data_IF_777025477878
#
_entry.id   IF_777025477878
#
_cell.length_a   1.000
_cell.length_b   1.000
_cell.length_c   1.000
_cell.angle_alpha   90.00
_cell.angle_beta   90.00
_cell.angle_gamma   90.00
#
_symmetry.space_group_name_H-M   'P 1'
#
loop_
_entity.id
_entity.type
_entity.pdbx_description
1 polymer ?
#
# COMPACT_ATOMS: atom_id res chain seq x y z
N UNK A 1 18.68 38.25 -19.94
CA UNK A 1 17.57 37.41 -19.75
C UNK A 1 17.66 36.21 -19.57
N UNK A 2 16.97 35.59 -18.36
CA UNK A 2 16.94 34.07 -17.95
C UNK A 2 17.27 33.35 -19.18
N UNK A 3 18.35 32.54 -19.41
CA UNK A 3 18.46 31.88 -20.83
C UNK A 3 17.68 30.00 -21.06
N UNK A 4 16.65 30.35 -20.14
CA UNK A 4 15.71 29.41 -19.68
C UNK A 4 14.15 29.80 -19.73
N UNK A 5 13.12 28.87 -19.01
CA UNK A 5 12.10 29.56 -19.80
C UNK A 5 11.17 28.06 -18.63
N UNK A 6 9.79 29.05 -17.81
CA UNK A 6 9.04 28.55 -16.83
C UNK A 6 8.85 26.57 -17.74
N UNK A 7 8.58 26.97 -18.79
CA UNK A 7 8.59 25.02 -19.19
C UNK A 7 9.90 24.17 -19.16
N UNK A 8 11.09 24.95 -19.22
CA UNK A 8 11.86 24.29 -18.84
C UNK A 8 12.36 23.78 -17.83
N UNK A 9 12.08 24.56 -16.74
CA UNK A 9 11.86 24.91 -15.20
C UNK A 9 10.64 23.23 -15.26
N UNK A 10 9.63 23.55 -15.44
CA UNK A 10 8.72 22.41 -15.26
C UNK A 10 9.05 20.99 -16.14
N UNK A 11 9.42 21.04 -16.89
CA UNK A 11 10.22 19.55 -17.49
C UNK A 11 11.24 19.17 -17.32
N UNK A 12 12.73 19.72 -16.09
CA UNK A 12 13.23 19.01 -15.49
C UNK A 12 13.14 18.86 -14.35
N UNK A 13 11.73 19.60 -13.62
CA UNK A 13 11.17 19.02 -12.25
C UNK A 13 10.13 17.80 -12.33
N UNK A 14 9.64 17.50 -13.78
CA UNK A 14 8.78 16.41 -13.77
C UNK A 14 9.85 15.32 -14.30
N UNK A 15 10.99 15.26 -15.14
CA UNK A 15 11.81 14.05 -15.11
C UNK A 15 12.51 13.92 -14.56
N UNK A 16 13.04 14.39 -13.33
CA UNK A 16 13.50 14.42 -12.08
C UNK A 16 12.87 14.32 -10.67
N UNK A 17 11.44 14.29 -10.94
CA UNK A 17 11.07 14.17 -9.53
C UNK A 17 11.46 15.83 -8.40
N UNK A 18 12.05 16.44 -8.66
CA UNK A 18 12.56 17.55 -8.07
C UNK A 18 11.64 18.90 -7.66
N UNK A 19 11.93 19.35 -6.37
CA UNK A 19 11.42 20.61 -6.17
C UNK A 19 11.32 21.53 -7.29
N UNK A 20 10.35 22.67 -7.76
CA UNK A 20 9.90 23.42 -7.84
C UNK A 20 11.52 24.53 -8.41
N UNK A 21 12.30 24.66 -6.93
CA UNK A 21 13.26 25.43 -6.90
C UNK A 21 14.13 25.14 -6.87
N UNK A 22 14.49 23.65 -6.96
CA UNK A 22 15.81 23.01 -6.93
C UNK A 22 15.89 22.83 -8.46
N UNK A 23 14.67 22.58 -9.50
CA UNK A 23 15.30 22.95 -10.51
C UNK A 23 15.47 23.97 -11.18
N UNK A 24 14.28 25.41 -10.69
CA UNK A 24 14.89 26.01 -11.09
C UNK A 24 16.70 26.93 -11.09
N UNK A 25 17.12 26.58 -9.60
CA UNK A 25 18.06 26.64 -9.24
C UNK A 25 19.48 26.11 -10.29
N UNK A 26 19.02 24.60 -9.93
CA UNK A 26 20.13 24.13 -10.90
C UNK A 26 20.06 24.70 -12.96
N UNK A 27 19.15 25.44 -13.28
CA UNK A 27 18.84 25.68 -14.70
C UNK A 27 19.91 27.08 -14.32
N UNK A 28 19.67 27.70 -13.21
CA UNK A 28 20.01 29.16 -13.36
C UNK A 28 21.43 28.79 -13.05
N UNK A 29 22.02 27.58 -12.39
CA UNK A 29 23.71 27.07 -12.10
C UNK A 29 24.08 27.25 -13.87
N UNK A 30 23.35 26.14 -14.13
CA UNK A 30 23.81 25.73 -15.38
C UNK A 30 23.63 26.66 -16.44
N UNK A 31 23.79 28.17 -16.14
CA UNK A 31 23.43 29.22 -17.32
C UNK A 31 21.88 28.90 -18.06
N UNK A 32 20.86 28.31 -18.27
CA UNK A 32 19.93 27.54 -19.22
C UNK A 32 20.47 26.16 -19.65
N UNK A 33 21.57 25.73 -19.43
CA UNK A 33 22.17 24.36 -20.15
C UNK A 33 21.14 23.11 -19.35
N UNK A 34 20.21 22.78 -20.13
CA UNK A 34 19.54 21.82 -19.25
C UNK A 34 19.87 20.29 -19.32
N UNK A 35 21.03 19.86 -19.64
CA UNK A 35 21.95 18.58 -19.59
C UNK A 35 22.68 19.03 -18.47
N UNK A 36 23.27 19.73 -18.74
CA UNK A 36 23.78 20.29 -17.11
C UNK A 36 23.20 20.67 -16.17
N UNK A 37 22.20 21.04 -16.18
CA UNK A 37 21.19 21.12 -15.09
C UNK A 37 20.70 19.81 -14.57
N UNK A 38 20.65 18.43 -15.39
CA UNK A 38 20.15 17.81 -15.00
C UNK A 38 21.30 16.79 -14.12
N UNK A 39 22.53 17.47 -15.05
CA UNK A 39 24.03 16.33 -14.40
C UNK A 39 23.91 16.96 -12.58
N UNK A 40 23.76 18.64 -12.49
CA UNK A 40 23.57 19.37 -11.05
C UNK A 40 22.68 18.69 -10.29
N UNK A 41 21.60 18.67 -10.72
CA UNK A 41 20.37 18.31 -9.63
C UNK A 41 20.60 16.44 -9.29
N UNK A 42 21.57 15.41 -10.46
CA UNK A 42 21.57 14.20 -9.93
C UNK A 42 22.97 14.27 -8.92
N UNK A 43 23.65 15.08 -9.18
CA UNK A 43 24.41 14.82 -8.03
C UNK A 43 24.37 15.60 -6.72
N UNK A 44 23.61 16.73 -6.40
CA UNK A 44 22.73 16.91 -5.46
C UNK A 44 22.16 15.87 -4.79
N UNK A 45 21.23 15.08 -5.67
CA UNK A 45 20.40 14.28 -4.92
C UNK A 45 20.71 13.04 -4.64
N UNK A 46 22.06 12.42 -5.07
CA UNK A 46 23.07 11.54 -4.41
C UNK A 46 23.25 11.82 -3.35
N UNK A 47 24.05 13.14 -3.11
CA UNK A 47 24.34 13.83 -1.56
C UNK A 47 23.72 14.23 -0.20
N UNK A 48 22.06 14.10 -1.13
CA UNK A 48 21.29 13.97 -0.30
C UNK A 48 20.77 13.02 0.25
N UNK A 49 20.59 11.76 -0.84
CA UNK A 49 20.35 10.61 -0.50
C UNK A 49 20.87 9.83 0.71
N UNK A 50 22.20 9.68 0.69
CA UNK A 50 23.44 9.52 1.30
C UNK A 50 22.85 10.01 2.81
N UNK A 51 22.50 11.04 3.24
CA UNK A 51 22.27 11.91 4.96
C UNK A 51 20.46 11.67 5.12
N UNK A 52 19.70 10.54 4.65
CA UNK A 52 18.60 10.91 4.67
C UNK A 52 17.95 9.09 5.37
N UNK A 53 18.68 8.73 5.83
CA UNK A 53 18.13 7.49 6.18
C UNK A 53 17.00 7.90 7.78
N UNK A 54 17.31 9.20 8.06
CA UNK A 54 16.00 9.32 8.95
C UNK A 54 14.42 9.85 8.54
N UNK A 55 14.58 10.37 7.47
CA UNK A 55 13.82 10.88 6.52
C UNK A 55 12.52 9.96 6.57
N UNK A 56 11.01 10.11 6.79
CA UNK A 56 9.92 9.80 6.29
C UNK A 56 9.57 9.26 4.89
N UNK A 57 9.14 8.43 4.73
CA UNK A 57 8.57 7.89 3.42
C UNK A 57 7.12 7.24 3.20
N UNK A 58 6.16 8.46 3.65
CA UNK A 58 5.13 8.71 3.58
C UNK A 58 3.64 8.75 2.52
N UNK A 59 4.58 9.17 1.48
CA UNK A 59 4.31 8.61 -0.23
C UNK A 59 4.61 8.07 -0.89
N UNK A 60 4.00 7.21 -1.89
CA UNK A 60 4.79 6.21 -2.75
C UNK A 60 3.39 5.71 -3.55
N UNK A 61 3.87 4.05 -4.61
CA UNK A 61 2.70 3.77 -4.80
C UNK A 61 2.43 1.91 -4.06
N UNK A 62 1.10 1.44 -4.18
CA UNK A 62 0.98 0.40 -4.05
C UNK A 62 0.93 -0.39 -5.43
N UNK A 63 1.60 -1.44 -5.92
CA UNK A 63 1.39 -2.35 -7.08
C UNK A 63 1.20 -3.76 -6.91
N UNK A 64 0.53 -4.53 -7.98
CA UNK A 64 0.60 -6.28 -7.80
C UNK A 64 0.29 -6.56 -8.87
N UNK A 65 0.67 -7.80 -8.74
CA UNK A 65 0.50 -9.35 -9.88
C UNK A 65 0.21 -10.78 -9.11
N UNK A 66 -0.36 -11.17 -10.24
CA UNK A 66 -0.50 -12.94 -9.87
C UNK A 66 0.00 -13.33 -10.42
N UNK A 67 1.08 -14.53 -10.34
CA UNK A 67 1.51 -15.47 -10.88
C UNK A 67 1.91 -16.67 -9.37
N UNK A 68 2.29 -17.53 -10.74
CA UNK A 68 2.26 -18.67 -10.15
C UNK A 68 1.14 -19.39 -8.51
N UNK A 69 -0.02 -19.30 -8.68
CA UNK A 69 -0.74 -19.74 -7.72
C UNK A 69 -0.84 -18.68 -6.40
N UNK A 70 -0.31 -17.40 -6.85
CA UNK A 70 -0.11 -16.27 -5.92
C UNK A 70 -0.77 -14.94 -6.28
N UNK A 71 -1.35 -14.03 -5.63
CA UNK A 71 -1.32 -12.49 -5.64
C UNK A 71 -0.04 -11.85 -4.48
N UNK A 72 0.87 -11.25 -5.08
CA UNK A 72 1.83 -10.33 -4.39
C UNK A 72 1.63 -8.97 -4.57
N UNK A 73 1.67 -8.26 -3.58
CA UNK A 73 1.69 -6.61 -3.61
C UNK A 73 2.65 -6.22 -3.01
N UNK A 74 3.03 -5.37 -3.57
CA UNK A 74 4.16 -4.15 -2.61
C UNK A 74 3.28 -2.11 -2.37
N UNK A 75 4.50 -2.17 -1.97
CA UNK A 75 4.78 -0.81 -1.45
C UNK A 75 5.78 -0.21 -1.92
N UNK A 76 5.92 0.67 -2.71
CA UNK A 76 7.12 1.27 -2.89
C UNK A 76 7.28 2.70 -2.77
N UNK A 77 7.56 3.54 -1.59
CA UNK A 77 7.52 4.36 -0.71
C UNK A 77 8.66 5.13 -1.57
N UNK A 78 8.14 6.74 -1.52
CA UNK A 78 8.88 8.12 -1.56
C UNK A 78 8.73 9.07 -0.75
N UNK A 79 9.64 9.81 -0.36
CA UNK A 79 9.41 11.20 0.40
C UNK A 79 8.41 12.35 0.09
N UNK A 80 8.17 12.21 -1.18
CA UNK A 80 6.92 13.06 -2.08
C UNK A 80 5.98 12.64 -3.14
N UNK A 81 4.87 13.39 -3.27
CA UNK A 81 3.55 12.87 -3.89
C UNK A 81 4.07 13.13 -5.26
N UNK A 82 4.96 14.20 -5.73
CA UNK A 82 5.66 14.23 -6.99
C UNK A 82 6.61 13.29 -7.50
N UNK A 83 7.34 12.97 -6.63
CA UNK A 83 8.04 11.25 -6.82
C UNK A 83 7.45 10.25 -7.13
N UNK A 84 6.27 9.93 -6.26
CA UNK A 84 5.23 9.15 -6.27
C UNK A 84 4.53 9.33 -7.52
N UNK A 85 4.03 9.99 -8.12
CA UNK A 85 3.78 10.68 -9.56
C UNK A 85 4.76 10.44 -11.10
N UNK A 86 5.92 10.24 -10.75
CA UNK A 86 6.35 10.45 -11.75
C UNK A 86 6.88 9.00 -12.45
N UNK A 87 7.08 9.08 -13.92
CA UNK A 87 6.88 8.06 -14.56
C UNK A 87 8.03 6.60 -13.95
N UNK A 88 9.25 7.29 -13.89
CA UNK A 88 10.34 6.48 -13.76
C UNK A 88 10.70 5.46 -12.42
N UNK A 89 9.54 6.46 -11.31
CA UNK A 89 9.23 5.75 -10.05
C UNK A 89 8.20 4.71 -10.64
N UNK A 90 7.27 5.05 -11.12
CA UNK A 90 6.05 3.88 -11.23
C UNK A 90 6.53 2.60 -11.95
N UNK A 91 7.37 3.11 -12.82
CA UNK A 91 8.01 1.44 -14.12
C UNK A 91 8.43 1.17 -12.77
N UNK A 92 9.81 1.58 -12.08
CA UNK A 92 10.51 1.06 -11.02
C UNK A 92 9.28 0.33 -10.27
N UNK A 93 8.62 0.21 -9.47
CA UNK A 93 7.40 -0.15 -9.10
C UNK A 93 6.85 -1.74 -9.57
N UNK A 94 6.58 -1.37 -10.91
CA UNK A 94 5.73 -2.36 -11.72
C UNK A 94 7.45 -3.22 -11.70
N UNK A 95 8.60 -3.07 -12.21
CA UNK A 95 9.49 -4.19 -11.96
C UNK A 95 9.89 -4.96 -11.19
N UNK A 96 9.77 -3.96 -9.58
CA UNK A 96 10.39 -4.43 -8.57
C UNK A 96 9.06 -5.78 -7.88
N UNK A 97 7.82 -5.21 -8.36
CA UNK A 97 6.65 -6.41 -8.01
C UNK A 97 6.49 -7.56 -8.84
N UNK A 98 6.96 -7.21 -9.94
CA UNK A 98 7.30 -9.10 -10.81
C UNK A 98 8.16 -9.29 -10.55
N UNK A 99 9.54 -8.71 -10.31
CA UNK A 99 11.07 -9.51 -9.20
C UNK A 99 10.13 -9.98 -7.92
N UNK A 100 9.63 -8.99 -7.16
CA UNK A 100 9.28 -10.05 -5.99
C UNK A 100 8.44 -11.36 -6.06
N UNK A 101 7.42 -11.25 -7.24
CA UNK A 101 6.68 -12.16 -7.56
C UNK A 101 7.21 -13.15 -7.69
N UNK A 102 8.35 -12.84 -8.86
CA UNK A 102 9.19 -14.24 -9.22
C UNK A 102 10.08 -14.80 -8.25
N UNK A 103 10.46 -14.10 -7.51
CA UNK A 103 11.41 -14.69 -6.38
C UNK A 103 10.23 -15.47 -5.16
N UNK A 104 9.35 -15.04 -5.45
CA UNK A 104 8.38 -16.02 -3.87
C UNK A 104 8.58 -15.07 -2.92
N UNK A 105 9.17 -14.03 -3.03
CA UNK A 105 9.12 -13.57 -1.67
C UNK A 105 7.93 -12.70 -1.24
N UNK A 106 7.69 -13.19 0.50
CA UNK A 106 6.31 -12.84 1.05
C UNK A 106 7.09 -11.98 2.05
N UNK A 107 8.13 -11.37 2.23
CA UNK A 107 8.76 -10.12 3.49
C UNK A 107 9.55 -9.36 2.58
N UNK A 108 10.16 -7.84 3.37
CA UNK A 108 10.39 -7.08 2.44
C UNK A 108 11.95 -7.34 2.69
N UNK A 109 12.33 -8.20 3.67
CA UNK A 109 14.24 -8.68 3.54
C UNK A 109 14.43 -9.68 2.15
N UNK A 110 13.39 -10.52 2.18
CA UNK A 110 13.35 -11.65 0.51
C UNK A 110 13.19 -10.62 -0.66
N UNK A 111 12.40 -9.60 -0.58
CA UNK A 111 11.83 -8.77 -1.51
C UNK A 111 13.28 -8.02 -2.38
N UNK A 112 13.61 -7.39 -1.41
CA UNK A 112 15.17 -6.63 -1.44
C UNK A 112 16.13 -7.20 -2.15
N UNK A 113 16.15 -8.59 -1.91
CA UNK A 113 17.25 -9.49 -2.26
C UNK A 113 16.82 -9.86 -3.34
N UNK A 114 15.36 -9.76 -4.31
CA UNK A 114 14.89 -10.50 -5.55
C UNK A 114 16.10 -9.99 -6.53
N UNK A 115 16.20 -10.84 -7.25
CA UNK A 115 16.59 -10.44 -8.31
C UNK A 115 16.06 -9.74 -9.45
N UNK A 116 16.69 -8.23 -10.06
CA UNK A 116 15.90 -7.06 -10.88
C UNK A 116 16.83 -7.16 -11.86
N UNK A 117 16.93 -7.34 -13.03
CA UNK A 117 17.90 -7.00 -14.16
C UNK A 117 19.14 -7.00 -14.02
N UNK A 118 19.95 -8.07 -13.45
CA UNK A 118 21.45 -8.67 -13.33
C UNK A 118 21.78 -7.80 -11.64
N UNK A 119 20.71 -7.04 -10.91
CA UNK A 119 21.38 -6.41 -9.47
C UNK A 119 20.24 -6.97 -8.96
N UNK A 120 20.11 -6.68 -7.79
CA UNK A 120 18.85 -7.27 -6.71
C UNK A 120 18.13 -6.04 -6.28
N UNK A 121 16.78 -5.87 -6.18
CA UNK A 121 15.79 -4.90 -5.99
C UNK A 121 16.45 -3.76 -4.82
N UNK A 122 17.27 -4.07 -4.22
CA UNK A 122 17.57 -2.85 -3.20
C UNK A 122 18.66 -1.88 -3.88
N UNK A 123 19.03 -2.78 -4.54
CA UNK A 123 20.13 -1.97 -5.69
C UNK A 123 19.65 -0.86 -7.21
N UNK A 124 18.32 -1.57 -7.34
CA UNK A 124 17.66 -0.89 -8.34
C UNK A 124 17.16 0.45 -7.64
N UNK A 125 16.81 -0.34 -6.27
CA UNK A 125 15.78 1.54 -5.77
C UNK A 125 16.78 2.33 -5.52
N UNK A 126 17.82 2.11 -4.82
CA UNK A 126 19.02 2.96 -4.46
C UNK A 126 19.51 3.50 -5.98
N UNK A 127 19.62 3.07 -6.78
CA UNK A 127 19.80 3.51 -8.00
C UNK A 127 18.95 4.94 -8.09
N UNK A 128 17.59 4.45 -8.54
CA UNK A 128 16.56 5.54 -8.66
C UNK A 128 16.34 6.03 -7.30
N UNK A 129 16.63 6.26 -6.26
CA UNK A 129 16.69 7.20 -5.43
C UNK A 129 17.71 8.24 -5.72
N UNK A 130 19.12 7.89 -5.84
CA UNK A 130 20.15 8.61 -6.48
C UNK A 130 19.75 9.77 -7.88
N UNK A 131 19.07 8.82 -8.75
CA UNK A 131 18.36 9.68 -9.84
C UNK A 131 17.12 10.41 -9.39
N UNK A 132 16.16 10.25 -8.51
CA UNK A 132 14.83 11.40 -8.14
C UNK A 132 15.76 12.17 -7.19
N UNK A 133 16.49 12.04 -6.36
CA UNK A 133 17.01 12.30 -5.05
C UNK A 133 16.06 13.02 -4.14
N UNK A 134 15.33 11.96 -3.72
CA UNK A 134 14.79 11.67 -2.61
C UNK A 134 14.70 10.23 -2.41
N UNK A 135 14.88 9.48 -0.70
CA UNK A 135 14.94 8.23 -0.81
C UNK A 135 13.61 7.45 -0.75
N UNK A 136 13.82 6.18 -1.45
CA UNK A 136 13.00 5.03 -1.83
C UNK A 136 12.89 4.25 -1.03
N UNK A 137 12.13 3.20 -0.79
CA UNK A 137 11.81 2.26 0.04
C UNK A 137 10.78 1.12 -0.52
N UNK A 138 11.11 -0.32 -0.76
CA UNK A 138 10.35 -1.01 -0.27
C UNK A 138 9.72 -1.10 0.63
N UNK A 139 8.25 -0.58 1.54
CA UNK A 139 8.10 -0.58 2.35
C UNK A 139 7.32 -2.12 2.71
N UNK A 140 6.32 -2.67 2.31
CA UNK A 140 5.67 -3.76 2.51
C UNK A 140 5.89 -4.68 1.23
N UNK A 141 5.91 -5.84 1.42
CA UNK A 141 5.88 -6.93 0.95
C UNK A 141 4.58 -7.98 1.41
N UNK A 142 3.66 -8.68 0.26
CA UNK A 142 2.54 -9.21 1.18
C UNK A 142 2.12 -10.43 -0.37
N UNK A 143 2.56 -11.55 0.12
CA UNK A 143 1.81 -12.66 -0.84
C UNK A 143 0.98 -13.04 0.03
N UNK A 144 -0.20 -13.55 -1.16
CA UNK A 144 -1.69 -14.24 -0.82
C UNK A 144 -1.40 -15.51 -1.69
N UNK A 145 -2.12 -16.80 -1.31
CA UNK A 145 -1.98 -17.85 -2.09
C UNK A 145 -3.62 -18.40 -1.93
N UNK A 146 -3.66 -19.13 -2.95
CA UNK A 146 -5.03 -19.56 -3.28
C UNK A 146 -5.45 -19.73 -5.13
N UNK A 147 -6.54 -20.09 -5.09
CA UNK A 147 -7.40 -20.70 -6.59
C UNK A 147 -7.09 -19.88 -7.88
N UNK A 148 -8.21 -18.36 -7.13
CA UNK A 148 -8.27 -17.44 -8.37
C UNK A 148 -8.06 -16.14 -7.75
N UNK A 149 -7.58 -15.33 -7.83
CA UNK A 149 -7.57 -13.95 -7.68
C UNK A 149 -8.30 -12.65 -8.18
N UNK A 150 -8.33 -11.82 -7.35
CA UNK A 150 -8.48 -10.75 -7.55
C UNK A 150 -8.33 -9.34 -6.97
N UNK A 151 -7.56 -8.35 -8.03
CA UNK A 151 -6.97 -7.52 -7.16
C UNK A 151 -7.61 -5.91 -7.42
N UNK A 152 -7.74 -5.31 -6.49
CA UNK A 152 -8.73 -4.14 -6.48
C UNK A 152 -7.34 -3.16 -6.13
N UNK A 153 -7.42 -2.27 -7.24
CA UNK A 153 -6.17 -1.19 -7.07
C UNK A 153 -7.14 0.47 -6.54
N UNK A 154 -6.56 1.56 -5.68
CA UNK A 154 -7.60 2.61 -5.37
C UNK A 154 -6.80 3.48 -5.52
N UNK A 155 -7.46 4.59 -5.87
CA UNK A 155 -6.63 5.77 -6.13
C UNK A 155 -7.28 7.01 -5.17
N UNK A 156 -6.71 7.18 -3.72
CA UNK A 156 -7.14 8.15 -3.08
C UNK A 156 -7.75 9.55 -3.42
N UNK A 157 -6.65 10.29 -4.27
CA UNK A 157 -7.28 10.81 -5.47
C UNK A 157 -6.91 11.00 -6.74
N UNK A 158 -7.38 11.72 -7.57
CA UNK A 158 -6.87 11.06 -9.43
C UNK A 158 -5.79 11.74 -9.50
N UNK A 159 -5.06 12.71 -9.42
CA UNK A 159 -3.82 13.02 -9.56
C UNK A 159 -2.69 11.66 -9.27
N UNK A 160 -2.88 11.00 -7.86
CA UNK A 160 -2.10 9.79 -7.63
C UNK A 160 -2.09 8.72 -8.11
N UNK A 161 -0.98 7.80 -7.86
CA UNK A 161 -1.07 6.25 -8.32
C UNK A 161 -1.75 5.86 -7.21
N UNK A 162 -2.22 4.69 -7.39
CA UNK A 162 -2.89 3.69 -6.64
C UNK A 162 -2.02 3.44 -5.23
N UNK A 163 -2.67 3.88 -3.87
CA UNK A 163 -2.66 4.38 -2.60
C UNK A 163 -3.20 2.75 -1.98
N UNK A 164 -4.32 2.57 -2.07
CA UNK A 164 -4.63 1.25 -2.05
C UNK A 164 -4.94 0.23 -2.95
N UNK A 165 -4.12 -1.03 -2.45
CA UNK A 165 -3.94 -2.41 -3.02
C UNK A 165 -5.00 -3.61 -2.07
N UNK A 166 -5.67 -4.28 -2.66
CA UNK A 166 -6.83 -4.92 -2.02
C UNK A 166 -6.42 -6.45 -3.11
N UNK A 167 -5.98 -7.35 -2.41
CA UNK A 167 -6.16 -8.75 -2.53
C UNK A 167 -7.14 -9.40 -2.52
N UNK A 168 -8.17 -10.12 -2.91
CA UNK A 168 -8.90 -11.55 -2.57
C UNK A 168 -8.54 -12.51 -2.86
N UNK A 169 -8.07 -13.72 -2.70
CA UNK A 169 -7.98 -14.85 -3.17
C UNK A 169 -8.66 -15.91 -3.06
N UNK A 170 -9.74 -16.82 -3.62
CA UNK A 170 -10.95 -17.20 -3.99
C UNK A 170 -10.87 -18.57 -4.35
N UNK A 171 -11.93 -19.58 -4.07
CA UNK A 171 -12.28 -20.68 -4.99
C UNK A 171 -13.66 -20.06 -5.62
N UNK A 172 -13.95 -20.57 -6.72
CA UNK A 172 -15.68 -20.04 -7.44
C UNK A 172 -15.15 -19.26 -8.67
N UNK A 173 -16.00 -19.06 -9.66
CA UNK A 173 -16.24 -18.25 -10.83
C UNK A 173 -16.41 -16.71 -10.79
N UNK A 174 -17.35 -16.30 -9.98
CA UNK A 174 -17.75 -14.71 -10.22
C UNK A 174 -16.94 -14.12 -9.55
N UNK A 175 -15.69 -13.54 -10.65
CA UNK A 175 -15.26 -12.07 -9.83
C UNK A 175 -15.60 -11.20 -9.97
N UNK A 176 -16.73 -10.71 -10.35
CA UNK A 176 -17.85 -9.45 -10.20
C UNK A 176 -17.84 -9.48 -8.89
N UNK A 177 -18.33 -10.13 -8.01
CA UNK A 177 -18.60 -10.55 -6.81
C UNK A 177 -17.38 -10.63 -6.08
N UNK A 178 -16.40 -11.03 -6.72
CA UNK A 178 -14.38 -11.24 -5.48
C UNK A 178 -14.69 -9.56 -5.46
N UNK A 179 -14.52 -8.99 -6.66
CA UNK A 179 -14.35 -7.49 -6.94
C UNK A 179 -15.19 -6.60 -6.08
N UNK A 180 -16.25 -6.98 -5.70
CA UNK A 180 -17.36 -6.45 -5.05
C UNK A 180 -16.80 -6.37 -3.81
N UNK A 181 -16.58 -7.36 -3.03
CA UNK A 181 -15.92 -8.12 -1.36
C UNK A 181 -14.09 -7.20 -1.86
N UNK A 182 -13.75 -6.91 -2.39
CA UNK A 182 -12.43 -6.59 -2.77
C UNK A 182 -12.24 -4.80 -2.22
N UNK A 183 -13.23 -4.22 -3.14
CA UNK A 183 -14.02 -3.10 -2.56
C UNK A 183 -14.75 -2.79 -1.36
N UNK A 184 -15.38 -3.62 -1.17
CA UNK A 184 -15.81 -3.49 0.85
C UNK A 184 -14.38 -3.41 1.59
N UNK A 185 -13.36 -4.67 1.36
CA UNK A 185 -12.16 -4.60 2.05
C UNK A 185 -11.04 -3.14 2.06
N UNK A 186 -11.25 -2.62 0.72
CA UNK A 186 -11.03 -1.27 0.67
C UNK A 186 -11.15 -0.08 1.69
N UNK A 187 -12.29 -0.05 1.52
CA UNK A 187 -13.27 0.50 3.03
C UNK A 187 -13.38 0.08 3.96
N UNK A 188 -13.87 -0.76 4.26
CA UNK A 188 -13.95 -1.69 6.26
C UNK A 188 -12.64 -1.91 6.72
N UNK A 189 -11.56 -2.24 6.19
CA UNK A 189 -10.19 -2.35 6.33
C UNK A 189 -9.97 -3.63 7.42
N UNK A 190 -10.94 -4.90 7.26
CA UNK A 190 -10.79 -5.77 8.24
C UNK A 190 -9.19 -6.27 8.29
N UNK A 191 -8.61 -7.06 9.32
CA UNK A 191 -7.77 -7.49 10.12
C UNK A 191 -7.10 -8.79 10.22
N UNK A 192 -8.29 -9.77 10.06
CA UNK A 192 -8.48 -11.32 10.26
C UNK A 192 -9.29 -11.51 8.80
N UNK A 193 -9.29 -12.90 8.51
CA UNK A 193 -10.34 -13.73 7.52
C UNK A 193 -12.11 -13.91 8.02
N UNK A 194 -11.40 -14.86 9.17
CA UNK A 194 -12.32 -15.10 10.41
C UNK A 194 -12.26 -15.00 11.20
N UNK A 195 -13.56 -15.17 11.99
CA UNK A 195 -13.44 -14.85 13.83
C UNK A 195 -12.57 -15.96 14.62
N UNK A 196 -12.35 -16.82 14.19
CA UNK A 196 -10.89 -17.89 14.84
C UNK A 196 -9.58 -17.45 14.76
N UNK A 197 -9.78 -17.06 13.72
CA UNK A 197 -8.30 -16.15 13.44
C UNK A 197 -7.97 -14.91 14.41
N UNK A 198 -8.69 -14.09 14.86
CA UNK A 198 -8.51 -13.39 15.44
C UNK A 198 -7.63 -14.07 17.38
N UNK A 199 -6.65 -13.45 17.61
CA UNK A 199 -5.69 -13.91 18.86
C UNK A 199 -6.70 -13.48 20.24
N UNK A 200 -6.25 -14.75 21.06
CA UNK A 200 -7.21 -14.90 22.18
C UNK A 200 -6.67 -13.25 22.76
N UNK A 201 -5.60 -13.17 23.11
CA UNK A 201 -5.01 -12.25 23.73
C UNK A 201 -5.90 -10.75 22.92
N UNK A 202 -5.75 -10.28 22.06
CA UNK A 202 -6.47 -9.11 21.44
C UNK A 202 -8.28 -9.07 21.99
N UNK A 203 -9.09 -10.72 22.14
CA UNK A 203 -10.48 -10.67 22.65
C UNK A 203 -10.49 -10.28 23.94
N UNK A 204 -9.27 -10.70 24.66
CA UNK A 204 -9.30 -10.35 26.42
C UNK A 204 -9.07 -9.18 26.84
N UNK A 205 -7.90 -8.26 25.82
CA UNK A 205 -7.70 -7.17 25.99
C UNK A 205 -8.98 -6.48 25.10
N UNK A 206 -9.68 -6.43 24.13
CA UNK A 206 -10.78 -6.11 24.49
C UNK A 206 -11.83 -6.36 25.16
N UNK A 207 -12.34 -7.29 25.82
CA UNK A 207 -13.16 -7.56 26.78
C UNK A 207 -13.14 -6.31 27.72
N UNK A 208 -12.36 -6.47 28.72
CA UNK A 208 -11.16 -5.14 29.79
C UNK A 208 -11.68 -4.24 29.39
N UNK A 209 -11.40 -3.36 27.94
CA UNK A 209 -11.73 -2.39 27.70
C UNK A 209 -13.21 -1.77 27.79
N UNK A 210 -13.95 -3.24 26.88
CA UNK A 210 -15.59 -2.55 26.91
C UNK A 210 -16.04 -2.81 28.16
N UNK A 211 -15.50 -4.08 28.73
CA UNK A 211 -16.05 -4.10 30.50
C UNK A 211 -15.48 -2.71 31.25
N UNK A 212 -14.92 -1.69 30.83
CA UNK A 212 -14.51 -1.15 31.99
C UNK A 212 -15.23 0.19 31.70
N UNK A 213 -15.66 0.15 30.06
CA UNK A 213 -16.13 1.64 29.44
C UNK A 213 -17.62 1.28 29.71
N UNK A 214 -18.27 -0.15 30.24
CA UNK A 214 -19.68 -0.57 29.79
C UNK A 214 -20.03 -0.21 32.13
N UNK A 215 -18.82 -0.56 32.89
CA UNK A 215 -18.78 -0.18 34.41
C UNK A 215 -19.12 1.80 34.47
N UNK A 216 -18.50 2.35 33.64
CA UNK A 216 -18.03 4.04 33.59
C UNK A 216 -19.50 4.05 33.46
N UNK A 217 -20.01 4.04 32.20
CA UNK A 217 -21.37 4.30 31.84
C UNK A 217 -22.40 3.98 33.23
N UNK A 218 -21.98 3.54 33.82
CA UNK A 218 -23.24 2.88 35.14
C UNK A 218 -24.33 2.33 34.91
N UNK A 219 -23.66 1.19 33.87
CA UNK A 219 -24.81 0.34 33.25
C UNK A 219 -24.94 -0.82 34.77
N UNK A 220 -26.13 -1.44 34.81
CA UNK A 220 -26.40 -2.55 35.96
C UNK A 220 -25.12 -3.83 35.26
N UNK A 221 -24.90 -3.98 37.19
CA UNK A 221 -23.73 -5.23 36.93
C UNK A 221 -24.71 -6.07 36.52
N UNK A 222 -25.70 -6.88 36.34
CA UNK A 222 -26.40 -8.11 36.04
C UNK A 222 -26.55 -7.88 34.61
N UNK A 223 -26.18 -6.64 34.11
CA UNK A 223 -26.52 -6.53 32.68
C UNK A 223 -25.20 -6.84 32.13
N UNK A 224 -23.68 -6.49 32.77
CA UNK A 224 -22.86 -6.06 31.54
C UNK A 224 -22.22 -7.55 31.38
N UNK A 225 -22.40 -8.48 31.30
CA UNK A 225 -21.95 -9.91 30.73
C UNK A 225 -22.37 -9.88 29.44
N UNK A 226 -24.16 -9.58 29.15
CA UNK A 226 -24.51 -9.29 27.89
C UNK A 226 -24.23 -8.51 27.28
N UNK A 227 -23.89 -7.35 27.93
CA UNK A 227 -23.30 -5.97 27.17
C UNK A 227 -22.08 -6.04 26.55
N UNK A 228 -21.33 -6.91 27.66
CA UNK A 228 -19.41 -6.73 26.52
C UNK A 228 -19.65 -7.52 25.57
N UNK A 229 -20.56 -9.21 25.72
CA UNK A 229 -20.73 -10.22 24.57
C UNK A 229 -21.02 -9.03 23.64
N UNK A 230 -22.40 -8.61 23.87
CA UNK A 230 -22.37 -7.70 22.37
C UNK A 230 -21.65 -7.07 21.67
N UNK A 231 -21.11 -6.35 22.74
CA UNK A 231 -19.97 -5.01 22.27
C UNK A 231 -18.15 -5.90 21.77
N UNK A 232 -18.46 -7.21 22.08
CA UNK A 232 -17.44 -8.00 21.11
C UNK A 232 -18.18 -8.67 20.51
N UNK A 233 -18.83 -9.20 19.56
CA UNK A 233 -19.31 -9.30 18.74
C UNK A 233 -19.53 -8.25 17.71
N UNK A 234 -19.62 -6.85 18.12
CA UNK A 234 -19.64 -5.76 17.23
C UNK A 234 -17.81 -5.58 17.07
N UNK A 235 -16.80 -5.92 17.42
CA UNK A 235 -15.75 -5.97 17.46
C UNK A 235 -15.30 -6.84 16.54
N UNK A 236 -15.77 -7.91 16.77
CA UNK A 236 -15.24 -9.05 15.65
C UNK A 236 -15.84 -9.24 14.38
N UNK A 237 -16.83 -8.51 14.39
CA UNK A 237 -17.97 -7.62 12.90
C UNK A 237 -16.69 -6.61 12.50
N UNK A 238 -16.26 -5.76 13.02
CA UNK A 238 -15.42 -4.72 12.98
C UNK A 238 -14.26 -5.50 11.95
N UNK A 239 -13.40 -6.21 12.86
CA UNK A 239 -11.82 -6.65 12.51
C UNK A 239 -11.66 -7.60 11.48
N UNK A 240 -13.02 -9.14 11.64
CA UNK A 240 -12.91 -10.21 10.72
C UNK A 240 -13.64 -9.87 9.56
N UNK A 241 -12.79 -10.17 8.58
CA UNK A 241 -13.87 -9.52 7.14
C UNK A 241 -15.21 -10.64 6.91
N UNK A 242 -14.70 -11.81 7.02
CA UNK A 242 -16.45 -12.40 6.75
C UNK A 242 -17.30 -12.25 7.85
N UNK A 243 -17.10 -11.41 8.93
CA UNK A 243 -18.42 -11.18 9.85
C UNK A 243 -18.59 -9.99 9.57
N UNK A 244 -18.43 -9.64 8.77
CA UNK A 244 -18.32 -8.11 8.22
C UNK A 244 -19.95 -7.80 7.73
N UNK A 245 -20.90 -6.80 8.06
CA UNK A 245 -21.98 -6.43 7.30
C UNK A 245 -21.36 -5.89 5.85
N UNK A 246 -21.90 -6.50 4.38
CA UNK A 246 -21.37 -6.26 3.42
C UNK A 246 -21.83 -4.75 3.26
N UNK A 247 -21.09 -4.19 2.44
CA UNK A 247 -20.73 -2.64 2.26
C UNK A 247 -22.08 -2.40 1.12
N UNK A 248 -22.11 -3.61 0.20
CA UNK A 248 -23.15 -3.39 -0.82
C UNK A 248 -24.71 -3.67 -0.73
N UNK A 249 -24.67 -4.25 0.09
CA UNK A 249 -25.89 -4.63 1.20
C UNK A 249 -25.69 -5.42 2.36
N UNK A 250 -26.50 -4.28 3.29
CA UNK A 250 -26.12 -4.46 4.35
C UNK A 250 -26.97 -5.45 5.44
N UNK A 251 -27.83 -6.24 4.92
CA UNK A 251 -28.57 -6.80 5.27
C UNK A 251 -28.20 -8.56 5.36
N UNK A 252 -26.63 -9.12 4.26
CA UNK A 252 -25.90 -9.90 4.21
C UNK A 252 -24.42 -9.01 5.12
N UNK A 253 -23.76 -10.67 5.24
CA UNK A 253 -21.93 -10.26 5.98
C UNK A 253 -21.57 -10.57 4.45
N UNK A 254 -20.35 -10.62 4.66
CA UNK A 254 -19.13 -10.63 3.37
C UNK A 254 -19.70 -12.30 3.04
N UNK A 255 -19.18 -13.25 3.99
CA UNK A 255 -19.94 -14.85 4.78
C UNK A 255 -20.39 -14.99 3.52
N UNK A 256 -21.96 -14.73 3.49
CA UNK A 256 -23.33 -14.85 2.79
C UNK A 256 -23.21 -14.44 1.61
N UNK A 257 -22.81 -12.84 1.62
CA UNK A 257 -22.68 -12.46 0.06
C UNK A 257 -21.63 -13.41 -1.31
N UNK A 258 -20.72 -13.79 -0.61
CA UNK A 258 -19.48 -15.07 -1.08
C UNK A 258 -20.23 -16.40 -1.41
N UNK A 259 -21.09 -16.75 -0.29
CA UNK A 259 -21.46 -18.05 -0.54
C UNK A 259 -22.59 -18.04 -1.22
N UNK A 260 -23.44 -17.34 -1.85
CA UNK A 260 -24.87 -16.81 -2.62
C UNK A 260 -23.95 -16.46 -3.90
N UNK A 261 -22.88 -16.25 -3.89
CA UNK A 261 -21.95 -16.02 -5.29
C UNK A 261 -21.37 -17.49 -5.92
N UNK A 262 -21.12 -18.26 -5.05
CA UNK A 262 -20.69 -19.47 -4.99
C UNK A 262 -19.11 -19.48 -5.03
N UNK A 263 -18.57 -18.39 -3.88
CA UNK A 263 -17.52 -18.13 -4.02
C UNK A 263 -17.04 -18.30 -2.38
N UNK A 264 -15.84 -19.11 -2.16
CA UNK A 264 -15.23 -19.33 -0.86
C UNK A 264 -13.88 -18.54 -1.10
N UNK A 265 -13.89 -17.55 0.05
CA UNK A 265 -12.95 -16.90 0.02
C UNK A 265 -11.72 -17.54 0.98
N UNK A 266 -10.15 -17.46 0.09
CA UNK A 266 -9.25 -18.57 0.74
C UNK A 266 -8.29 -17.31 1.79
N UNK A 267 -8.12 -15.95 1.36
CA UNK A 267 -6.97 -15.15 1.93
C UNK A 267 -7.65 -13.61 1.54
N UNK A 268 -7.38 -12.59 1.91
CA UNK A 268 -6.82 -11.34 1.40
C UNK A 268 -5.51 -10.67 2.07
N UNK A 269 -5.38 -9.67 1.39
CA UNK A 269 -4.67 -8.84 2.12
C UNK A 269 -5.34 -6.81 1.36
N UNK A 270 -4.65 -6.06 2.53
CA UNK A 270 -5.04 -4.48 2.04
C UNK A 270 -3.56 -3.91 2.05
N UNK A 271 -2.70 -3.57 1.16
CA UNK A 271 -1.94 -1.91 1.89
C UNK A 271 -2.23 -1.04 1.27
N UNK A 272 -2.04 -0.22 1.83
CA UNK A 272 -2.37 1.09 2.14
C UNK A 272 -0.68 1.97 1.96
N UNK A 273 -0.58 2.69 1.35
CA UNK A 273 0.65 3.64 1.09
C UNK A 273 0.51 4.51 2.39
N UNK A 274 1.89 4.60 3.22
CA UNK A 274 2.17 5.30 4.40
C UNK A 274 1.47 5.01 5.64
N UNK A 275 0.70 3.37 5.94
CA UNK A 275 -0.09 2.99 6.76
C UNK A 275 1.10 3.13 7.89
#
# INVERSE_FOLDING_TARGET
MANYSLADVKKLREDLGAGMMDAKNALVEADGDYDKAVELLRIKGAKAVAKRDDRATSEGVVVATTEGGAATVVELASETDFVAKNEKFTTLADKVVAAVAAAGASDVEAGNAAPLDGKTVAEAIDEAAAALGEKLALRTVVRVEGDAFEVYLHKTSQDLPPQIAVVIAYAGSDAAEARSIAQHVAFANPTYLTRDEIPAEAIEKERATVEAITREEGKPEAALPKIVEGRLNAYRKQVALLEQDYAKDNKLSVAKAAENAGLTIQGFARVKVGA
#
